data_IF_220921168098
#
_entry.id   IF_220921168098
#
_cell.length_a   1.000
_cell.length_b   1.000
_cell.length_c   1.000
_cell.angle_alpha   90.00
_cell.angle_beta   90.00
_cell.angle_gamma   90.00
#
_symmetry.space_group_name_H-M   'P 1'
#
loop_
_entity.id
_entity.type
_entity.pdbx_description
1 polymer ?
#
# COMPACT_ATOMS: atom_id res chain seq x y z
N UNK A 1 50.51 36.55 21.95
CA UNK A 1 49.84 35.37 22.67
C UNK A 1 48.07 35.69 22.56
N UNK A 2 47.42 34.72 22.19
CA UNK A 2 46.72 34.01 22.59
C UNK A 2 45.35 34.75 22.87
N UNK A 3 44.59 34.71 22.66
CA UNK A 3 43.53 33.67 22.26
C UNK A 3 41.70 34.02 21.89
N UNK A 4 41.01 33.42 20.70
CA UNK A 4 40.17 32.78 20.70
C UNK A 4 39.16 33.75 19.99
N UNK A 5 38.85 34.01 18.90
CA UNK A 5 37.76 34.31 18.15
C UNK A 5 36.80 33.38 18.30
N UNK A 6 35.34 33.86 19.06
CA UNK A 6 34.43 32.86 19.44
C UNK A 6 33.91 32.31 17.84
N UNK A 7 34.61 31.26 17.64
CA UNK A 7 33.80 30.88 16.27
C UNK A 7 32.11 30.32 16.79
N UNK A 8 31.13 31.05 16.19
CA UNK A 8 29.75 30.72 16.00
C UNK A 8 29.57 29.59 15.29
N UNK A 9 29.59 28.36 15.89
CA UNK A 9 29.88 27.06 15.15
C UNK A 9 27.87 26.47 15.23
N UNK A 10 27.45 27.48 14.38
CA UNK A 10 25.55 27.46 13.70
C UNK A 10 25.71 25.62 13.47
N UNK A 11 25.49 24.66 14.16
CA UNK A 11 25.31 23.55 13.56
C UNK A 11 23.67 23.51 13.41
N UNK A 12 23.74 23.67 11.78
CA UNK A 12 22.76 23.56 11.18
C UNK A 12 21.66 21.80 11.21
N UNK A 13 21.37 21.46 12.18
CA UNK A 13 20.89 20.11 12.00
C UNK A 13 19.84 20.06 10.87
N UNK A 14 20.12 19.94 10.06
CA UNK A 14 19.31 19.25 8.36
C UNK A 14 18.30 17.97 9.59
N UNK A 15 17.49 18.81 9.86
CA UNK A 15 16.93 17.39 10.18
C UNK A 15 16.12 17.18 9.18
N UNK A 16 16.21 16.24 8.30
CA UNK A 16 15.39 15.86 7.12
C UNK A 16 14.00 15.29 7.87
N UNK A 17 12.96 16.41 7.87
CA UNK A 17 11.88 15.84 8.21
C UNK A 17 11.45 15.05 6.75
N UNK A 18 11.47 14.02 7.49
CA UNK A 18 10.54 13.09 6.69
C UNK A 18 8.84 13.52 5.84
N UNK A 19 8.70 14.28 5.49
CA UNK A 19 7.87 14.91 5.43
C UNK A 19 6.49 13.33 4.90
N UNK A 20 6.01 12.74 5.66
CA UNK A 20 4.77 11.93 5.27
C UNK A 20 3.72 12.52 4.39
N UNK A 21 4.01 12.18 3.37
CA UNK A 21 2.83 12.25 2.15
C UNK A 21 1.35 12.16 2.47
N UNK A 22 0.14 12.62 2.03
CA UNK A 22 -0.96 13.00 2.08
C UNK A 22 -1.44 11.01 2.18
N UNK A 23 -0.90 10.08 1.37
CA UNK A 23 -0.82 8.82 1.28
C UNK A 23 -0.11 8.01 2.49
N UNK A 24 1.02 8.48 2.74
CA UNK A 24 1.38 8.17 4.35
C UNK A 24 0.72 8.59 5.14
N UNK A 25 0.59 9.26 5.33
CA UNK A 25 -0.61 9.73 6.41
C UNK A 25 -1.74 9.16 6.67
N UNK A 26 -2.00 9.04 5.21
CA UNK A 26 -3.42 8.16 5.35
C UNK A 26 -3.47 6.89 5.72
N UNK A 27 -2.19 6.03 5.34
CA UNK A 27 -2.19 4.90 5.61
C UNK A 27 -1.46 4.63 7.46
N UNK A 28 -0.52 5.52 7.77
CA UNK A 28 -0.21 6.34 9.22
C UNK A 28 -1.71 5.53 10.34
N UNK A 29 -2.56 6.25 9.82
CA UNK A 29 -3.74 6.47 10.35
C UNK A 29 -4.85 5.29 10.37
N UNK A 30 -4.37 5.05 9.33
CA UNK A 30 -5.62 3.41 9.15
C UNK A 30 -4.59 2.59 10.20
N UNK A 31 -3.36 2.02 9.98
CA UNK A 31 -2.40 1.33 11.00
C UNK A 31 -2.78 1.86 12.67
N UNK A 32 -2.94 3.14 12.66
CA UNK A 32 -3.36 3.47 13.98
C UNK A 32 -4.35 3.22 14.45
N UNK A 33 -5.53 3.10 13.57
CA UNK A 33 -7.01 2.44 14.06
C UNK A 33 -6.96 1.39 14.31
N UNK A 34 -6.19 0.79 13.55
CA UNK A 34 -5.91 -1.29 13.82
C UNK A 34 -5.69 -1.51 14.96
N UNK A 35 -4.54 -0.64 16.00
CA UNK A 35 -3.98 -0.59 16.86
C UNK A 35 -5.33 -0.54 17.74
N UNK A 36 -5.29 0.55 17.77
CA UNK A 36 -6.90 1.05 18.30
C UNK A 36 -8.05 -0.19 18.41
N UNK A 37 -8.07 -0.97 17.81
CA UNK A 37 -9.08 -1.58 17.68
C UNK A 37 -8.56 -2.59 18.55
N UNK A 38 -7.70 -3.59 17.91
CA UNK A 38 -7.00 -4.59 18.85
C UNK A 38 -6.45 -4.21 20.36
N UNK A 39 -6.30 -3.12 20.66
CA UNK A 39 -6.40 -2.67 22.23
C UNK A 39 -7.83 -2.75 23.02
N UNK A 40 -8.94 -2.16 22.01
CA UNK A 40 -10.38 -2.76 22.50
C UNK A 40 -10.64 -3.89 22.38
N UNK A 41 -10.38 -4.64 21.59
CA UNK A 41 -10.90 -5.80 21.65
C UNK A 41 -9.56 -7.07 22.46
N UNK A 42 -9.04 -6.61 23.27
CA UNK A 42 -7.84 -7.58 24.40
C UNK A 42 -7.20 -8.29 23.67
N UNK A 43 -6.25 -7.84 22.21
CA UNK A 43 -5.75 -8.74 21.37
C UNK A 43 -4.27 -8.44 21.90
N UNK A 44 -4.26 -8.67 23.29
CA UNK A 44 -2.76 -8.33 23.71
C UNK A 44 -1.61 -8.54 23.19
N UNK A 45 -1.81 -9.99 22.32
CA UNK A 45 -0.57 -10.85 21.95
C UNK A 45 -0.13 -10.11 19.99
N UNK A 46 -1.45 -9.40 19.65
CA UNK A 46 -0.91 -8.53 18.50
C UNK A 46 -0.40 -6.97 18.83
N UNK A 47 -0.78 -6.37 19.75
CA UNK A 47 -0.30 -5.33 20.47
C UNK A 47 1.42 -4.71 20.15
N UNK A 48 2.31 -5.30 20.51
CA UNK A 48 3.58 -5.21 20.07
C UNK A 48 3.86 -5.32 18.39
N UNK A 49 3.48 -6.60 17.89
CA UNK A 49 3.97 -6.47 16.52
C UNK A 49 3.41 -5.41 15.48
N UNK A 50 1.81 -4.89 16.29
CA UNK A 50 1.40 -3.38 15.16
C UNK A 50 2.06 -2.41 15.89
N UNK A 51 2.36 -2.23 17.12
CA UNK A 51 3.32 -1.19 17.01
C UNK A 51 4.36 -0.99 16.55
N UNK A 52 5.26 -2.15 16.56
CA UNK A 52 6.79 -2.72 15.50
C UNK A 52 6.41 -1.64 14.19
N UNK A 53 5.22 -2.65 14.30
CA UNK A 53 4.98 -2.65 12.55
C UNK A 53 4.62 -1.06 12.19
N UNK A 54 4.02 -0.61 12.77
CA UNK A 54 3.54 0.83 12.97
C UNK A 54 4.72 1.84 12.62
N UNK A 55 5.72 1.75 13.37
CA UNK A 55 7.18 2.92 13.64
C UNK A 55 7.98 2.47 12.35
N UNK A 56 8.01 1.13 11.97
CA UNK A 56 8.87 0.67 10.56
C UNK A 56 8.26 1.39 9.65
N UNK A 57 6.77 1.52 9.63
CA UNK A 57 6.23 2.22 8.24
C UNK A 57 6.15 3.67 8.46
N UNK A 58 6.41 4.41 9.75
CA UNK A 58 6.55 5.66 10.01
C UNK A 58 8.15 5.89 9.45
N UNK A 59 8.80 5.19 9.68
CA UNK A 59 10.09 5.63 9.66
C UNK A 59 10.67 5.92 8.07
N UNK A 60 9.90 5.38 7.51
CA UNK A 60 10.09 4.55 5.57
C UNK A 60 9.52 4.99 4.62
N UNK A 61 8.02 5.52 5.45
CA UNK A 61 6.82 5.73 4.61
C UNK A 61 7.37 6.91 3.82
N UNK A 62 7.19 6.38 2.10
CA UNK A 62 6.90 7.04 0.92
C UNK A 62 5.67 6.95 0.39
N UNK A 63 5.10 8.18 0.11
CA UNK A 63 4.13 8.20 -1.56
C UNK A 63 4.35 7.81 -2.51
N UNK A 64 5.65 8.08 -2.83
CA UNK A 64 6.20 7.40 -4.40
C UNK A 64 6.28 5.90 -4.56
N UNK A 65 6.47 5.02 -3.04
CA UNK A 65 6.95 3.86 -3.23
C UNK A 65 5.70 3.08 -2.95
N UNK A 66 4.40 3.61 -2.31
CA UNK A 66 3.36 3.12 -1.95
C UNK A 66 2.73 3.55 -3.71
N UNK A 67 2.55 4.50 -4.32
CA UNK A 67 2.07 4.41 -5.69
C UNK A 67 2.49 3.17 -6.53
N UNK A 68 4.36 3.05 -6.36
CA UNK A 68 4.67 2.08 -7.32
C UNK A 68 4.28 0.66 -7.01
N UNK A 69 4.02 0.53 -5.54
CA UNK A 69 3.62 -0.97 -5.29
C UNK A 69 2.14 -0.97 -5.95
N UNK A 70 1.61 0.07 -5.97
CA UNK A 70 -0.11 -0.03 -6.56
C UNK A 70 -0.12 -0.12 -8.07
N UNK A 71 0.91 0.53 -8.40
CA UNK A 71 1.30 0.23 -9.58
C UNK A 71 1.63 -1.48 -10.32
N UNK A 72 2.27 -1.72 -9.80
CA UNK A 72 2.95 -3.05 -9.87
C UNK A 72 1.42 -4.17 -9.48
N UNK A 73 0.93 -4.09 -8.78
CA UNK A 73 -0.28 -5.05 -8.31
C UNK A 73 -1.59 -4.77 -9.42
N UNK A 74 -1.42 -3.65 -10.32
CA UNK A 74 -2.24 -3.13 -11.25
C UNK A 74 -1.77 -4.32 -12.67
N UNK A 75 -0.48 -4.21 -12.58
CA UNK A 75 0.62 -5.07 -13.73
C UNK A 75 0.10 -6.63 -13.50
N UNK A 76 0.56 -7.23 -12.19
CA UNK A 76 0.10 -7.95 -11.62
C UNK A 76 -1.22 -8.54 -11.78
N UNK A 77 -2.52 -8.06 -11.44
CA UNK A 77 -3.66 -8.24 -11.43
C UNK A 77 -4.38 -7.86 -13.34
N UNK A 78 -4.25 -6.98 -14.08
CA UNK A 78 -4.11 -6.92 -15.26
C UNK A 78 -3.41 -8.81 -15.74
N UNK A 79 -2.48 -8.81 -15.94
CA UNK A 79 -1.61 -9.66 -17.11
C UNK A 79 -2.60 -11.32 -15.94
N UNK A 80 -2.84 -11.28 -14.62
CA UNK A 80 -4.12 -12.38 -13.73
C UNK A 80 -5.05 -12.67 -14.80
N UNK A 81 -5.82 -11.46 -14.92
CA UNK A 81 -7.35 -10.98 -15.85
C UNK A 81 -6.82 -11.76 -17.51
N UNK A 82 -6.01 -11.29 -17.65
CA UNK A 82 -5.46 -11.28 -19.36
C UNK A 82 -5.59 -13.15 -19.06
N UNK A 83 -4.49 -13.65 -18.10
CA UNK A 83 -4.75 -14.88 -18.45
C UNK A 83 -6.19 -15.72 -17.97
N UNK A 84 -6.83 -15.38 -16.96
CA UNK A 84 -8.04 -16.10 -16.72
C UNK A 84 -9.12 -15.91 -17.87
N UNK A 85 -9.10 -14.94 -18.75
CA UNK A 85 -9.92 -14.76 -20.10
C UNK A 85 -9.31 -15.94 -21.08
N UNK A 86 -8.15 -16.06 -21.03
CA UNK A 86 -7.62 -17.67 -21.72
C UNK A 86 -7.91 -18.69 -21.54
N UNK A 87 -7.91 -18.66 -20.12
CA UNK A 87 -7.93 -20.13 -19.47
C UNK A 87 -9.55 -20.65 -19.50
N UNK A 88 -10.39 -19.14 -19.81
CA UNK A 88 -11.81 -19.46 -19.73
C UNK A 88 -12.37 -19.93 -21.29
N UNK A 89 -11.75 -19.26 -22.34
CA UNK A 89 -12.00 -19.15 -23.37
C UNK A 89 -11.36 -21.07 -23.97
N UNK A 90 -10.17 -21.02 -23.38
CA UNK A 90 -10.08 -22.76 -23.84
C UNK A 90 -10.83 -23.62 -23.04
N UNK A 91 -11.42 -23.37 -21.76
CA UNK A 91 -12.44 -24.48 -21.42
C UNK A 91 -13.67 -24.24 -22.00
N UNK A 92 -14.26 -23.24 -22.69
CA UNK A 92 -15.70 -23.30 -23.43
C UNK A 92 -15.09 -24.11 -24.64
N UNK A 93 -14.00 -24.13 -25.41
CA UNK A 93 -13.31 -24.97 -26.52
C UNK A 93 -13.64 -26.58 -26.47
N UNK A 94 -12.76 -26.78 -25.22
CA UNK A 94 -12.74 -28.15 -24.63
C UNK A 94 -14.35 -28.04 -24.14
N UNK A 95 -15.24 -27.69 -24.07
CA UNK A 95 -16.81 -28.05 -23.77
C UNK A 95 -16.86 -28.89 -22.89
N UNK A 96 -16.11 -28.73 -21.42
CA UNK A 96 -16.60 -29.39 -20.05
C UNK A 96 -16.77 -28.78 -19.21
N UNK A 97 -18.49 -28.97 -19.45
CA UNK A 97 -19.28 -27.42 -18.23
C UNK A 97 -18.52 -27.75 -17.34
N UNK A 98 -17.91 -28.43 -15.86
CA UNK A 98 -17.04 -27.97 -14.56
C UNK A 98 -15.89 -27.45 -14.51
N UNK A 99 -15.17 -27.70 -15.81
CA UNK A 99 -14.28 -26.69 -16.06
C UNK A 99 -14.31 -25.37 -16.92
N UNK A 100 -15.93 -25.06 -17.22
CA UNK A 100 -16.02 -23.81 -17.76
C UNK A 100 -16.74 -23.12 -16.65
N UNK A 101 -17.28 -23.31 -15.36
CA UNK A 101 -17.79 -23.27 -14.23
C UNK A 101 -16.71 -22.99 -13.44
N UNK A 102 -15.26 -23.74 -13.43
CA UNK A 102 -14.33 -23.31 -12.41
C UNK A 102 -13.98 -21.63 -13.38
N UNK A 103 -13.36 -22.08 -14.30
CA UNK A 103 -12.70 -20.93 -15.14
C UNK A 103 -13.45 -19.28 -15.25
N UNK A 104 -14.93 -19.86 -15.12
CA UNK A 104 -15.64 -18.36 -15.13
C UNK A 104 -15.40 -17.56 -13.73
N UNK A 105 -15.65 -18.59 -12.48
CA UNK A 105 -15.32 -18.02 -10.86
C UNK A 105 -13.84 -17.51 -11.37
N UNK A 106 -12.84 -17.92 -12.09
CA UNK A 106 -11.94 -17.12 -11.88
C UNK A 106 -11.72 -15.82 -12.41
N UNK A 107 -12.32 -15.99 -13.65
CA UNK A 107 -12.19 -14.98 -14.08
C UNK A 107 -12.94 -13.60 -13.59
N UNK A 108 -14.09 -13.80 -13.30
CA UNK A 108 -14.71 -13.11 -12.37
C UNK A 108 -14.12 -12.52 -10.94
N UNK A 109 -12.95 -13.54 -10.33
CA UNK A 109 -11.89 -12.69 -8.78
C UNK A 109 -10.90 -12.51 -9.81
N UNK A 110 -10.44 -12.64 -10.64
CA UNK A 110 -9.71 -11.99 -11.46
C UNK A 110 -9.74 -10.75 -12.05
N UNK A 111 -10.94 -10.48 -12.15
CA UNK A 111 -11.45 -9.28 -12.70
C UNK A 111 -11.56 -8.55 -11.95
N UNK A 112 -12.34 -8.91 -10.43
CA UNK A 112 -12.27 -7.66 -9.22
C UNK A 112 -10.97 -7.35 -8.80
N UNK A 113 -10.41 -8.23 -8.55
CA UNK A 113 -8.90 -7.78 -8.28
C UNK A 113 -8.08 -6.96 -8.96
N UNK A 114 -8.21 -6.49 -10.09
CA UNK A 114 -8.14 -5.45 -11.58
C UNK A 114 -8.60 -4.85 -11.27
N UNK A 115 -9.82 -4.42 -10.55
CA UNK A 115 -11.17 -2.80 -10.49
C UNK A 115 -10.23 -2.64 -8.90
N UNK A 116 -10.29 -3.73 -7.57
CA UNK A 116 -9.92 -2.98 -6.56
C UNK A 116 -8.16 -2.59 -7.01
N UNK A 117 -7.24 -3.11 -7.56
CA UNK A 117 -6.01 -2.36 -7.78
C UNK A 117 -6.22 -0.66 -8.57
N UNK A 118 -7.10 -1.00 -9.03
CA UNK A 118 -7.34 0.50 -10.10
C UNK A 118 -8.56 1.13 -9.10
N UNK A 119 -8.85 0.97 -8.31
CA UNK A 119 -9.99 1.62 -6.68
C UNK A 119 -8.48 2.30 -6.41
N UNK A 120 -8.01 1.38 -5.67
CA UNK A 120 -6.91 2.02 -4.52
C UNK A 120 -5.96 2.88 -5.48
N UNK A 121 -5.45 2.77 -6.72
CA UNK A 121 -4.92 3.94 -7.12
C UNK A 121 -5.58 5.63 -7.35
N UNK A 122 -6.89 5.30 -7.60
CA UNK A 122 -7.67 6.24 -7.78
C UNK A 122 -7.74 7.39 -6.21
N UNK A 123 -8.16 6.40 -5.35
CA UNK A 123 -8.25 6.82 -4.12
C UNK A 123 -6.73 7.33 -3.02
N UNK A 124 -5.88 6.56 -3.56
CA UNK A 124 -4.75 7.31 -3.46
C UNK A 124 -3.92 8.58 -4.30
N UNK A 125 -4.73 8.68 -5.19
CA UNK A 125 -4.49 9.69 -6.13
C UNK A 125 -5.00 11.01 -5.97
N UNK A 126 -6.62 10.89 -5.33
CA UNK A 126 -7.22 12.05 -4.67
C UNK A 126 -6.71 12.67 -2.78
N UNK A 127 -6.19 11.68 -2.49
CA UNK A 127 -5.52 12.30 -1.43
C UNK A 127 -4.24 13.23 -1.85
N UNK A 128 -3.83 13.22 -2.79
CA UNK A 128 -2.47 13.86 -3.20
C UNK A 128 -3.46 14.95 -4.11
N UNK A 129 -4.70 15.46 -4.54
CA UNK A 129 -5.07 16.37 -4.94
C UNK A 129 -5.96 17.39 -3.73
N UNK A 130 -6.21 16.62 -2.78
CA UNK A 130 -6.98 17.42 -1.78
C UNK A 130 -6.08 18.64 -1.15
N UNK A 131 -4.83 17.95 -1.09
CA UNK A 131 -3.22 19.23 -0.07
C UNK A 131 -2.93 20.11 -1.44
N UNK A 132 -3.88 20.32 -2.30
CA UNK A 132 -3.52 21.38 -3.34
C UNK A 132 -4.90 23.02 -3.11
#
# INVERSE_FOLDING_TARGET
MLENATKIFLLMILSSFVYAGPICEYKINDMKYQLVYAKKQHLDKQIPLLEKNLQKFKDKCKDSDILNDIYQNIEMTRDNLKNAKSDFSQAQIEGNAYKIRQAQIHLEIANKQYIAAQQELLRMKDLLRTEK
#
